data_IF_073671428115
#
_entry.id   IF_073671428115
#
_cell.length_a   1.000
_cell.length_b   1.000
_cell.length_c   1.000
_cell.angle_alpha   90.00
_cell.angle_beta   90.00
_cell.angle_gamma   90.00
#
_symmetry.space_group_name_H-M   'P 1'
#
loop_
_entity.id
_entity.type
_entity.pdbx_description
1 polymer ?
#
# COMPACT_ATOMS: atom_id res chain seq x y z
N UNK A 1 12.09 24.93 -8.82
CA UNK A 1 13.03 24.00 -9.62
C UNK A 1 12.30 22.95 -10.26
N UNK A 2 12.07 22.49 -11.16
CA UNK A 2 11.28 21.81 -11.63
C UNK A 2 11.88 20.16 -11.76
N UNK A 3 11.13 19.24 -11.61
CA UNK A 3 10.84 17.88 -11.47
C UNK A 3 11.93 17.26 -12.46
N UNK A 4 13.27 16.57 -12.22
CA UNK A 4 13.72 15.68 -12.64
C UNK A 4 13.87 14.47 -12.58
N UNK A 5 14.41 13.77 -13.85
CA UNK A 5 14.32 12.29 -13.98
C UNK A 5 15.44 11.79 -14.20
N UNK A 6 16.31 10.75 -13.61
CA UNK A 6 17.28 10.29 -14.01
C UNK A 6 17.61 9.23 -13.69
N UNK A 7 18.10 7.95 -14.73
CA UNK A 7 18.22 6.46 -15.33
C UNK A 7 19.32 5.86 -13.71
N UNK A 8 18.83 5.31 -13.16
CA UNK A 8 19.04 4.24 -12.35
C UNK A 8 20.37 3.17 -13.15
N UNK A 9 21.81 2.97 -13.31
CA UNK A 9 22.09 1.79 -13.43
C UNK A 9 21.53 0.84 -12.49
N UNK A 10 22.27 -0.55 -13.21
CA UNK A 10 21.94 -1.78 -11.94
C UNK A 10 22.80 -1.82 -10.48
N UNK A 11 24.47 -1.52 -10.72
CA UNK A 11 24.83 -0.29 -10.00
C UNK A 11 24.22 0.86 -8.86
N UNK A 12 23.32 0.92 -9.04
CA UNK A 12 22.29 1.91 -8.66
C UNK A 12 23.19 4.03 -8.63
N UNK A 13 23.91 4.03 -9.51
CA UNK A 13 24.42 5.21 -9.70
C UNK A 13 23.53 5.80 -10.82
N UNK A 14 23.43 7.31 -10.39
CA UNK A 14 22.34 7.98 -10.99
C UNK A 14 23.06 8.83 -12.44
N UNK A 15 22.32 8.11 -13.68
CA UNK A 15 22.97 9.13 -14.86
C UNK A 15 22.41 10.21 -14.94
N UNK A 16 22.90 11.33 -16.25
CA UNK A 16 22.24 12.80 -16.48
C UNK A 16 20.91 12.35 -16.52
N UNK A 17 20.55 13.86 -16.15
CA UNK A 17 19.00 13.96 -16.45
C UNK A 17 18.55 13.64 -17.89
N UNK A 18 17.13 13.46 -18.04
CA UNK A 18 16.86 13.17 -19.59
C UNK A 18 15.79 13.76 -19.58
N UNK A 19 15.15 14.44 -20.84
CA UNK A 19 14.25 15.34 -21.14
C UNK A 19 13.07 14.18 -21.32
N UNK A 20 11.90 14.63 -20.47
CA UNK A 20 10.47 14.14 -20.58
C UNK A 20 9.39 14.72 -20.86
N UNK A 21 8.40 14.19 -21.75
CA UNK A 21 6.88 15.08 -21.82
C UNK A 21 6.18 14.45 -20.58
N UNK A 22 5.76 13.92 -20.06
CA UNK A 22 4.90 13.32 -18.88
C UNK A 22 5.30 12.38 -17.89
N UNK A 23 5.40 12.75 -16.95
CA UNK A 23 5.45 11.86 -15.56
C UNK A 23 4.37 11.74 -15.35
N UNK A 24 3.26 10.35 -14.50
CA UNK A 24 2.75 10.22 -13.93
C UNK A 24 2.64 9.00 -13.08
N UNK A 25 3.00 9.32 -12.00
CA UNK A 25 3.11 8.36 -10.69
C UNK A 25 1.60 8.25 -9.82
N UNK A 26 1.29 6.86 -10.68
CA UNK A 26 -0.32 6.65 -10.06
C UNK A 26 -0.43 6.08 -8.41
N UNK A 27 -0.03 7.17 -7.77
CA UNK A 27 0.04 7.05 -6.01
C UNK A 27 1.40 5.87 -6.03
N UNK A 28 1.93 6.75 -4.91
CA UNK A 28 2.68 5.97 -4.04
C UNK A 28 1.64 5.89 -2.48
N UNK A 29 1.98 4.79 -2.39
CA UNK A 29 1.39 3.93 -1.30
C UNK A 29 1.72 3.80 -0.28
N UNK A 30 1.28 3.97 1.09
CA UNK A 30 1.61 3.36 2.44
C UNK A 30 1.53 1.87 2.58
N UNK A 31 3.09 1.48 2.72
CA UNK A 31 3.45 -0.27 2.62
C UNK A 31 2.56 -0.56 1.46
N UNK A 32 2.41 -0.51 0.30
CA UNK A 32 2.04 -0.83 -0.72
C UNK A 32 2.81 -0.90 -1.82
N UNK A 33 3.13 -1.26 -3.12
CA UNK A 33 3.33 -1.19 -3.93
C UNK A 33 2.78 0.33 -5.02
N UNK A 34 3.27 1.14 -5.44
CA UNK A 34 3.24 2.16 -6.02
C UNK A 34 3.16 1.68 -8.20
N UNK A 35 2.31 2.49 -8.72
CA UNK A 35 2.49 2.59 -10.16
C UNK A 35 3.11 3.89 -10.76
N UNK A 36 4.00 3.66 -11.68
CA UNK A 36 4.20 5.35 -12.73
C UNK A 36 3.96 4.12 -14.28
N UNK A 37 4.07 5.17 -14.81
CA UNK A 37 3.97 5.54 -16.11
C UNK A 37 4.59 7.52 -16.54
N UNK A 38 5.98 6.97 -17.50
CA UNK A 38 6.99 8.11 -17.40
C UNK A 38 7.07 8.23 -19.18
N UNK A 39 6.64 9.28 -19.63
CA UNK A 39 7.15 9.05 -21.18
C UNK A 39 8.05 10.09 -21.62
N UNK A 40 9.06 9.54 -22.51
CA UNK A 40 9.92 10.21 -22.86
C UNK A 40 10.24 10.52 -24.31
N UNK A 41 10.95 11.20 -24.83
CA UNK A 41 10.85 11.51 -26.58
C UNK A 41 11.95 10.28 -26.74
N UNK A 42 11.46 9.82 -27.97
CA UNK A 42 12.51 8.73 -28.79
C UNK A 42 13.87 9.27 -29.17
N UNK A 43 14.85 9.12 -28.69
CA UNK A 43 16.11 9.65 -28.82
C UNK A 43 16.68 8.76 -29.11
N UNK A 44 17.90 8.53 -29.50
CA UNK A 44 19.22 7.52 -29.28
C UNK A 44 19.86 7.53 -28.06
N UNK A 45 19.87 8.32 -27.40
CA UNK A 45 19.87 8.25 -26.04
C UNK A 45 18.50 7.07 -24.67
N UNK A 46 17.53 7.55 -25.32
CA UNK A 46 16.58 7.20 -24.54
C UNK A 46 16.23 5.46 -25.20
N UNK A 47 16.63 5.22 -26.88
CA UNK A 47 16.58 3.76 -27.02
C UNK A 47 17.57 3.39 -26.69
N UNK A 48 18.74 3.71 -26.00
CA UNK A 48 20.09 2.99 -25.17
C UNK A 48 19.48 2.31 -23.96
N UNK A 49 18.29 3.06 -23.59
CA UNK A 49 17.47 2.67 -22.16
C UNK A 49 16.80 1.14 -22.17
N UNK A 50 16.40 0.97 -23.21
CA UNK A 50 15.51 -0.56 -23.84
C UNK A 50 16.51 -1.36 -24.36
N UNK A 51 16.43 -2.40 -24.08
CA UNK A 51 17.09 -3.58 -24.67
C UNK A 51 16.32 -4.76 -24.74
N UNK A 52 16.63 -6.38 -25.61
CA UNK A 52 15.67 -7.27 -25.68
C UNK A 52 15.98 -8.47 -24.85
N UNK A 53 14.85 -9.26 -24.24
CA UNK A 53 15.48 -10.32 -23.27
C UNK A 53 15.32 -11.58 -24.27
N UNK A 54 16.27 -12.66 -23.74
CA UNK A 54 16.35 -14.07 -24.89
C UNK A 54 15.37 -14.12 -25.66
N UNK A 55 14.28 -13.91 -25.60
CA UNK A 55 12.65 -14.57 -25.89
C UNK A 55 12.59 -13.67 -27.03
N UNK A 56 13.28 -12.65 -27.23
CA UNK A 56 12.66 -11.17 -28.04
C UNK A 56 11.46 -10.55 -27.62
N UNK A 57 11.22 -10.00 -25.83
CA UNK A 57 10.66 -9.04 -25.62
C UNK A 57 11.62 -7.92 -25.24
N UNK A 58 10.34 -6.72 -25.86
CA UNK A 58 11.22 -5.67 -24.79
C UNK A 58 11.20 -5.09 -23.63
N UNK A 59 12.96 -5.09 -23.44
CA UNK A 59 12.37 -4.99 -21.84
C UNK A 59 13.12 -3.43 -21.20
N UNK A 60 13.00 -2.65 -20.33
CA UNK A 60 13.99 -1.91 -19.85
C UNK A 60 15.06 -2.37 -19.24
N UNK A 61 16.29 -1.48 -19.64
CA UNK A 61 17.13 -1.91 -19.01
C UNK A 61 18.19 -1.26 -17.71
N UNK A 62 16.79 -0.29 -17.47
CA UNK A 62 17.06 0.74 -16.64
C UNK A 62 16.24 0.67 -15.35
N UNK A 63 15.88 1.32 -13.97
CA UNK A 63 15.12 1.89 -13.29
C UNK A 63 15.70 3.68 -13.37
N UNK A 64 14.79 4.32 -13.09
CA UNK A 64 14.35 6.13 -12.82
C UNK A 64 14.44 6.20 -11.60
N UNK A 65 15.43 7.39 -11.14
CA UNK A 65 15.14 8.42 -10.29
C UNK A 65 15.04 9.74 -9.96
N UNK A 66 13.43 10.07 -9.38
CA UNK A 66 12.74 11.11 -9.80
C UNK A 66 12.53 11.78 -8.11
N UNK A 67 13.73 12.86 -8.63
CA UNK A 67 13.50 14.07 -7.85
C UNK A 67 12.44 15.14 -7.96
N UNK A 68 11.45 15.11 -7.26
CA UNK A 68 10.26 15.98 -7.18
C UNK A 68 10.28 17.47 -6.68
N UNK A 69 11.21 18.90 -7.15
CA UNK A 69 11.53 19.58 -7.01
C UNK A 69 12.45 19.99 -5.93
N UNK A 70 13.27 18.79 -5.07
CA UNK A 70 14.81 19.01 -4.12
C UNK A 70 13.31 18.20 -2.85
N UNK A 71 12.07 18.41 -3.05
CA UNK A 71 11.66 17.96 -2.06
C UNK A 71 10.74 16.35 -1.85
N UNK A 72 10.73 15.61 -2.48
CA UNK A 72 10.79 14.41 -2.46
C UNK A 72 11.48 13.24 -3.61
N UNK A 73 12.47 12.31 -2.60
CA UNK A 73 12.98 11.46 -4.09
C UNK A 73 11.83 10.43 -4.32
N UNK A 74 12.04 9.53 -5.04
CA UNK A 74 11.48 8.29 -5.73
C UNK A 74 11.84 7.69 -6.67
N UNK A 75 12.36 6.26 -6.00
CA UNK A 75 13.12 5.37 -7.06
C UNK A 75 12.27 4.44 -8.00
N UNK A 76 12.45 4.34 -9.09
CA UNK A 76 11.10 3.96 -9.70
C UNK A 76 11.90 2.59 -10.82
N UNK A 77 11.45 1.46 -10.13
CA UNK A 77 11.66 -0.06 -11.32
C UNK A 77 10.78 0.28 -12.69
N UNK A 78 11.29 0.28 -13.73
CA UNK A 78 10.56 0.13 -14.96
C UNK A 78 10.50 -0.94 -14.94
N UNK A 79 9.59 -1.77 -15.44
CA UNK A 79 9.59 -3.07 -15.93
C UNK A 79 8.78 -3.46 -17.42
N UNK A 80 7.90 -2.32 -18.10
CA UNK A 80 7.57 -2.26 -19.49
C UNK A 80 8.26 -1.25 -19.92
N UNK A 81 8.52 -1.10 -21.12
CA UNK A 81 9.13 0.00 -22.22
C UNK A 81 7.89 -0.44 -23.63
N UNK A 82 7.17 0.64 -24.03
CA UNK A 82 6.21 0.82 -25.23
C UNK A 82 6.87 2.03 -25.96
N UNK A 83 7.36 1.63 -27.14
CA UNK A 83 7.95 2.40 -27.93
C UNK A 83 6.79 3.01 -29.31
N UNK A 84 6.35 4.32 -29.30
CA UNK A 84 5.52 4.33 -30.50
C UNK A 84 6.18 5.31 -31.22
N UNK A 85 5.23 5.41 -32.12
CA UNK A 85 5.84 6.56 -33.43
C UNK A 85 4.51 6.99 -34.32
N UNK A 86 3.82 8.13 -34.51
CA UNK A 86 2.90 8.82 -34.59
C UNK A 86 3.06 10.02 -35.64
N UNK A 87 2.03 10.23 -36.49
CA UNK A 87 2.21 10.91 -36.80
C UNK A 87 1.25 12.10 -36.11
N UNK A 88 1.01 13.45 -35.79
CA UNK A 88 0.14 13.85 -35.11
C UNK A 88 -0.59 14.93 -36.38
N UNK A 89 -1.76 15.67 -35.80
CA UNK A 89 -2.31 16.45 -36.47
C UNK A 89 -2.08 17.66 -37.27
N UNK A 90 -0.98 17.85 -36.81
CA UNK A 90 0.09 18.76 -37.58
C UNK A 90 0.93 18.52 -38.82
N UNK A 91 0.95 16.66 -38.85
CA UNK A 91 1.64 15.92 -39.88
C UNK A 91 3.06 16.33 -39.62
N UNK A 92 3.52 16.15 -38.14
CA UNK A 92 4.77 15.86 -37.59
C UNK A 92 4.66 14.41 -37.19
N UNK A 93 5.96 14.08 -37.50
CA UNK A 93 6.38 12.50 -36.93
C UNK A 93 6.61 12.89 -35.06
N UNK A 94 5.86 12.30 -34.38
CA UNK A 94 6.25 12.14 -32.95
C UNK A 94 7.05 10.93 -32.59
N UNK A 95 8.02 10.94 -32.06
CA UNK A 95 8.34 9.35 -31.69
C UNK A 95 8.51 9.15 -30.17
N UNK A 96 7.80 8.71 -29.18
CA UNK A 96 7.96 8.34 -27.82
C UNK A 96 7.96 7.06 -27.13
N UNK A 97 8.54 7.15 -26.34
CA UNK A 97 8.87 5.14 -25.32
C UNK A 97 8.19 5.70 -23.89
N UNK A 98 7.20 5.17 -23.68
CA UNK A 98 6.18 4.92 -22.28
C UNK A 98 6.84 3.64 -21.65
N UNK A 99 7.31 4.42 -20.50
CA UNK A 99 7.91 3.22 -19.46
C UNK A 99 7.38 3.42 -18.56
N UNK A 100 6.92 2.20 -18.25
CA UNK A 100 5.65 1.93 -16.83
C UNK A 100 6.04 0.91 -15.85
N UNK A 101 6.04 0.93 -14.95
CA UNK A 101 6.15 0.16 -13.90
C UNK A 101 5.99 0.52 -12.27
N UNK A 102 6.44 0.10 -11.27
CA UNK A 102 6.28 0.09 -9.85
C UNK A 102 7.48 0.64 -9.31
N UNK A 103 6.86 1.27 -8.14
CA UNK A 103 7.90 1.89 -6.95
C UNK A 103 9.20 0.63 -6.68
N UNK A 104 10.24 0.99 -6.21
CA UNK A 104 10.92 -0.21 -5.48
C UNK A 104 10.51 -0.84 -4.51
N UNK A 105 9.01 -0.69 -3.86
CA UNK A 105 8.83 -1.75 -2.90
C UNK A 105 8.52 -2.85 -3.72
N UNK A 106 8.26 -2.88 -5.18
CA UNK A 106 8.18 -4.09 -5.54
C UNK A 106 9.19 -4.72 -5.76
N UNK A 107 10.22 -4.32 -5.53
CA UNK A 107 11.10 -5.84 -5.33
C UNK A 107 11.15 -6.50 -4.04
N UNK A 108 10.52 -6.28 -3.13
CA UNK A 108 10.14 -7.09 -2.04
C UNK A 108 8.70 -7.57 -2.28
N UNK A 109 7.49 -6.94 -3.01
CA UNK A 109 6.51 -7.57 -3.12
C UNK A 109 6.79 -8.86 -4.29
N UNK A 110 7.69 -9.10 -5.16
CA UNK A 110 8.17 -10.00 -6.30
C UNK A 110 9.09 -11.26 -5.12
N UNK A 111 8.98 -10.96 -3.78
CA UNK A 111 10.24 -11.86 -3.19
C UNK A 111 8.88 -12.57 -2.23
N UNK A 112 9.29 -14.40 -2.15
CA UNK A 112 8.41 -14.83 -1.07
C UNK A 112 8.72 -15.06 0.24
N UNK A 113 8.53 -14.53 1.51
CA UNK A 113 9.12 -15.11 2.74
C UNK A 113 9.66 -16.52 2.85
N UNK A 114 10.61 -16.90 3.07
CA UNK A 114 10.88 -18.15 3.36
C UNK A 114 11.27 -18.31 5.05
N UNK A 115 10.82 -19.51 4.99
CA UNK A 115 11.02 -19.71 6.44
C UNK A 115 12.01 -20.23 7.02
N UNK A 116 13.30 -20.88 6.35
CA UNK A 116 14.59 -20.82 6.23
C UNK A 116 15.57 -19.79 5.58
N UNK A 117 15.07 -18.54 5.78
CA UNK A 117 16.12 -17.92 4.56
C UNK A 117 17.33 -18.42 4.03
N UNK A 118 18.36 -19.01 5.00
CA UNK A 118 19.16 -19.45 5.06
C UNK A 118 19.40 -20.90 3.95
N UNK A 119 18.32 -21.42 3.31
CA UNK A 119 18.25 -22.52 2.53
C UNK A 119 17.57 -21.98 0.98
N UNK A 120 17.69 -22.52 0.10
CA UNK A 120 16.91 -22.72 -1.44
C UNK A 120 15.79 -22.89 -1.10
N UNK A 121 15.02 -22.69 -2.18
CA UNK A 121 13.05 -23.06 -2.37
C UNK A 121 13.64 -25.10 -1.65
N UNK A 122 14.49 -25.63 -2.69
CA UNK A 122 13.94 -27.15 -2.90
C UNK A 122 14.33 -27.75 -1.30
N UNK A 123 14.87 -27.12 -0.21
CA UNK A 123 15.48 -27.18 1.15
C UNK A 123 14.62 -27.14 2.29
N UNK A 124 13.50 -26.29 1.54
CA UNK A 124 12.77 -25.93 2.92
C UNK A 124 11.74 -27.39 3.58
N UNK A 125 11.78 -26.86 4.53
CA UNK A 125 11.11 -28.54 5.11
C UNK A 125 9.54 -27.72 6.43
N UNK A 126 8.80 -28.64 6.10
CA UNK A 126 7.24 -28.84 6.46
C UNK A 126 7.63 -28.12 8.22
N UNK A 127 6.78 -27.08 8.52
CA UNK A 127 6.83 -26.70 10.06
C UNK A 127 6.36 -24.88 10.22
N UNK A 128 6.78 -24.76 11.50
CA UNK A 128 6.30 -23.17 11.60
C UNK A 128 7.51 -22.68 11.91
N UNK A 129 7.74 -21.59 11.92
CA UNK A 129 8.99 -20.33 12.22
C UNK A 129 8.02 -19.21 13.08
N UNK A 130 8.31 -18.64 14.16
CA UNK A 130 7.44 -17.26 14.76
C UNK A 130 8.96 -16.40 15.06
N UNK A 131 8.21 -15.38 14.62
CA UNK A 131 9.79 -14.26 14.90
C UNK A 131 8.53 -13.12 15.94
N UNK A 132 9.17 -12.74 17.00
CA UNK A 132 8.48 -11.75 18.37
C UNK A 132 9.51 -10.86 18.13
N UNK A 133 9.22 -9.66 18.67
CA UNK A 133 9.60 -8.23 18.33
C UNK A 133 9.05 -7.42 18.57
N UNK A 134 9.75 -5.98 18.75
CA UNK A 134 9.03 -4.62 18.38
C UNK A 134 9.02 -4.50 16.12
N UNK A 135 8.02 -4.41 15.87
CA UNK A 135 7.46 -4.51 14.62
C UNK A 135 8.59 -3.85 13.42
N UNK A 136 9.15 -3.06 13.67
CA UNK A 136 10.82 -2.73 12.82
C UNK A 136 11.21 -3.79 12.87
N UNK A 137 12.03 -4.15 14.33
CA UNK A 137 12.61 -5.65 14.14
C UNK A 137 12.33 -6.51 13.38
N UNK A 138 11.18 -6.98 13.57
CA UNK A 138 10.70 -8.00 12.98
C UNK A 138 10.54 -7.81 11.35
N UNK A 139 10.43 -6.94 10.71
CA UNK A 139 10.48 -6.57 9.53
C UNK A 139 11.90 -6.38 9.06
N UNK A 140 12.81 -5.85 9.83
CA UNK A 140 13.92 -5.66 9.53
C UNK A 140 14.55 -6.87 9.48
N UNK A 141 14.62 -7.56 10.41
CA UNK A 141 14.91 -8.94 10.62
C UNK A 141 14.60 -10.06 8.99
N UNK A 142 13.11 -9.80 9.12
CA UNK A 142 12.98 -10.57 8.04
C UNK A 142 13.05 -10.58 6.41
N UNK A 143 13.58 -9.14 6.17
CA UNK A 143 13.90 -8.44 4.90
C UNK A 143 15.47 -8.76 5.07
N UNK A 144 15.79 -8.20 5.86
CA UNK A 144 17.68 -9.19 6.16
C UNK A 144 17.59 -10.39 6.06
N UNK A 145 17.44 -11.31 6.51
CA UNK A 145 17.28 -12.51 6.34
C UNK A 145 16.87 -13.21 5.07
N UNK A 146 15.70 -12.40 4.23
CA UNK A 146 15.45 -12.84 2.35
C UNK A 146 16.11 -12.12 1.34
N UNK A 147 16.53 -11.15 1.83
CA UNK A 147 16.77 -10.27 0.51
C UNK A 147 18.56 -9.62 0.38
N UNK A 148 19.12 -9.82 1.77
CA UNK A 148 20.05 -9.35 1.81
C UNK A 148 21.24 -10.31 2.31
N UNK A 149 21.03 -11.02 3.16
CA UNK A 149 21.20 -12.08 3.70
C UNK A 149 20.98 -13.11 3.50
N UNK A 150 20.30 -13.40 2.71
CA UNK A 150 19.81 -15.05 1.51
C UNK A 150 20.76 -16.04 1.16
N UNK A 151 20.64 -17.40 1.65
CA UNK A 151 21.38 -18.28 1.52
C UNK A 151 21.36 -18.57 0.43
N UNK A 152 20.10 -18.32 -0.47
CA UNK A 152 20.06 -18.18 -1.81
C UNK A 152 20.38 -16.84 -2.89
N UNK A 153 22.03 -16.92 -3.29
CA UNK A 153 22.26 -15.65 -3.92
C UNK A 153 21.52 -15.30 -5.01
N UNK A 154 21.05 -15.58 -5.42
CA UNK A 154 19.64 -15.49 -6.69
C UNK A 154 19.21 -14.67 -5.80
N UNK A 155 18.54 -14.82 -4.50
CA UNK A 155 17.31 -13.86 -4.21
C UNK A 155 17.91 -12.50 -3.65
N UNK A 156 19.20 -12.16 -3.65
CA UNK A 156 19.54 -11.18 -3.06
C UNK A 156 19.52 -10.14 -4.23
N UNK A 157 19.34 -8.86 -3.39
CA UNK A 157 19.35 -7.46 -4.35
C UNK A 157 20.60 -6.82 -4.32
N UNK A 158 21.23 -6.34 -5.22
CA UNK A 158 22.82 -6.35 -5.21
C UNK A 158 22.46 -4.39 -4.70
N UNK A 159 23.00 -4.33 -3.39
CA UNK A 159 23.37 -2.79 -3.26
C UNK A 159 22.52 -2.65 -2.56
N UNK A 160 21.55 -3.40 -1.90
CA UNK A 160 20.41 -3.28 -0.82
C UNK A 160 20.86 -3.19 0.71
N UNK A 161 20.32 -2.46 1.18
CA UNK A 161 21.38 -2.75 2.76
C UNK A 161 19.80 -2.27 3.72
N UNK A 162 19.73 -2.39 5.04
CA UNK A 162 18.66 -2.22 6.00
C UNK A 162 19.05 -1.38 6.82
N UNK A 163 18.63 -0.17 7.09
CA UNK A 163 19.02 1.19 8.57
C UNK A 163 18.63 0.37 9.72
N UNK A 164 20.08 0.78 10.71
CA UNK A 164 20.06 0.40 11.49
C UNK A 164 18.95 0.42 12.47
N UNK A 165 18.20 -0.97 13.43
CA UNK A 165 17.65 -0.95 13.97
C UNK A 165 17.16 -0.24 15.43
N UNK A 166 15.92 0.47 14.82
CA UNK A 166 15.81 1.59 16.13
C UNK A 166 14.24 0.82 17.12
N UNK A 167 13.86 -0.30 16.96
CA UNK A 167 13.19 -0.73 17.95
C UNK A 167 11.84 0.06 18.12
N UNK A 168 11.38 0.30 16.79
CA UNK A 168 10.14 1.57 16.27
C UNK A 168 8.58 0.52 16.79
N UNK A 169 7.79 0.71 16.62
CA UNK A 169 7.04 0.27 16.85
C UNK A 169 6.17 -1.06 17.61
N UNK A 170 5.06 -0.81 18.09
CA UNK A 170 4.78 -2.61 19.37
C UNK A 170 4.95 -3.50 19.03
N UNK A 171 5.07 -4.51 19.93
CA UNK A 171 5.57 -6.09 20.24
C UNK A 171 4.13 -6.73 19.24
N UNK A 172 4.96 -7.23 18.07
CA UNK A 172 4.09 -8.46 17.08
C UNK A 172 4.75 -8.99 16.92
N UNK A 173 3.65 -10.50 16.73
CA UNK A 173 4.55 -11.79 16.29
C UNK A 173 3.92 -11.86 15.14
N UNK A 174 4.90 -12.29 14.04
CA UNK A 174 4.58 -13.10 12.58
C UNK A 174 4.96 -14.57 12.59
N UNK A 175 4.19 -15.18 12.39
CA UNK A 175 4.45 -16.99 11.83
C UNK A 175 4.62 -17.38 10.92
N UNK A 176 5.60 -17.84 10.18
CA UNK A 176 5.73 -18.10 8.91
C UNK A 176 5.40 -19.71 8.87
N UNK A 177 4.56 -20.71 8.12
CA UNK A 177 4.06 -22.02 8.31
C UNK A 177 4.16 -22.77 6.76
N UNK A 178 4.97 -23.45 6.56
CA UNK A 178 4.93 -24.31 5.60
C UNK A 178 3.85 -25.37 6.01
N UNK A 179 2.77 -26.12 5.62
CA UNK A 179 2.13 -27.15 5.96
C UNK A 179 3.12 -28.37 4.87
N UNK A 180 2.34 -29.47 5.88
CA UNK A 180 2.99 -30.94 5.47
C UNK A 180 1.82 -31.34 4.18
N UNK A 181 2.98 -31.98 3.15
CA UNK A 181 2.51 -32.19 1.57
C UNK A 181 1.16 -33.34 2.20
N UNK A 182 1.84 -34.23 2.63
CA UNK A 182 1.29 -35.54 3.45
C UNK A 182 0.33 -35.62 4.36
N UNK A 183 0.36 -34.23 5.06
CA UNK A 183 -0.77 -34.24 6.21
C UNK A 183 -2.28 -34.88 5.53
N UNK A 184 -3.04 -34.97 6.40
CA UNK A 184 -4.65 -35.77 5.94
C UNK A 184 -5.47 -34.15 5.85
N UNK A 185 -6.52 -34.13 5.04
CA UNK A 185 -7.17 -32.88 4.68
C UNK A 185 -7.74 -32.43 5.63
N UNK A 186 -7.83 -30.95 5.85
CA UNK A 186 -8.15 -30.52 7.41
C UNK A 186 -7.72 -30.90 8.65
N UNK A 187 -6.16 -31.31 9.04
CA UNK A 187 -5.58 -30.82 9.96
C UNK A 187 -4.54 -30.40 9.39
N UNK A 188 -3.66 -30.21 8.22
CA UNK A 188 -3.26 -29.27 8.33
C UNK A 188 -3.06 -27.76 8.65
N UNK A 189 -2.06 -26.74 9.11
CA UNK A 189 -2.26 -25.83 9.69
C UNK A 189 -2.28 -24.41 8.55
N UNK A 190 -3.26 -23.49 8.68
CA UNK A 190 -3.15 -22.90 7.43
C UNK A 190 -1.88 -21.88 7.03
N UNK A 191 -1.38 -22.69 5.63
CA UNK A 191 0.23 -22.43 4.91
C UNK A 191 0.26 -21.37 4.78
N UNK A 192 1.20 -20.57 5.48
CA UNK A 192 0.94 -18.57 4.96
C UNK A 192 2.54 -18.76 4.12
N UNK A 193 3.10 -20.04 3.91
CA UNK A 193 4.19 -20.47 2.81
C UNK A 193 3.81 -20.03 1.20
N UNK A 194 3.98 -18.77 1.07
CA UNK A 194 3.04 -18.14 -0.03
C UNK A 194 3.49 -16.86 -0.05
N UNK A 195 3.09 -15.80 1.06
CA UNK A 195 3.06 -15.03 1.17
C UNK A 195 4.56 -13.48 0.55
N UNK A 196 4.05 -12.52 -0.03
CA UNK A 196 5.25 -11.63 -0.51
C UNK A 196 5.62 -11.36 0.89
N UNK A 197 7.09 -10.47 0.35
CA UNK A 197 8.00 -9.95 1.72
C UNK A 197 6.61 -8.21 2.28
N UNK A 198 6.24 -8.22 1.43
CA UNK A 198 5.14 -6.85 1.37
C UNK A 198 3.73 -7.22 2.16
N UNK A 199 3.11 -8.84 1.63
CA UNK A 199 1.69 -9.33 2.60
C UNK A 199 2.67 -9.66 4.04
N UNK A 200 3.29 -9.65 4.02
CA UNK A 200 4.03 -9.43 5.64
C UNK A 200 4.44 -8.43 6.46
N UNK A 201 4.80 -7.51 5.30
CA UNK A 201 5.04 -6.10 6.09
C UNK A 201 3.42 -5.68 6.52
N UNK A 202 2.86 -5.76 5.90
CA UNK A 202 1.11 -5.44 6.13
C UNK A 202 0.76 -5.92 7.33
N UNK A 203 0.92 -7.50 7.20
CA UNK A 203 -0.09 -7.99 8.83
C UNK A 203 0.62 -7.54 9.67
N UNK A 204 2.29 -7.14 9.63
CA UNK A 204 2.93 -6.75 10.75
C UNK A 204 2.42 -5.35 11.24
N UNK A 205 2.35 -4.48 10.15
CA UNK A 205 2.02 -2.83 9.85
C UNK A 205 0.76 -2.52 10.92
N UNK A 206 -0.46 -3.46 10.26
CA UNK A 206 -1.78 -3.86 10.99
C UNK A 206 -1.75 -3.78 12.56
N UNK A 207 -0.72 -4.60 13.06
CA UNK A 207 -0.42 -4.83 14.06
C UNK A 207 0.51 -3.62 15.02
N UNK A 208 0.86 -2.87 14.65
CA UNK A 208 1.54 -2.13 15.67
C UNK A 208 2.11 -0.58 14.80
N UNK A 209 0.90 -0.21 13.32
CA UNK A 209 1.27 1.11 12.59
C UNK A 209 2.57 1.64 12.59
N UNK A 210 3.22 0.86 11.38
CA UNK A 210 4.12 1.00 10.86
C UNK A 210 4.53 1.48 9.54
N UNK A 211 5.51 1.91 8.86
CA UNK A 211 5.37 2.71 7.70
C UNK A 211 6.91 1.95 7.52
N UNK A 212 6.93 1.69 5.81
CA UNK A 212 8.54 1.01 5.10
C UNK A 212 8.79 1.72 4.19
N UNK A 213 10.19 2.32 4.35
CA UNK A 213 10.38 3.13 2.85
C UNK A 213 11.74 2.78 2.31
N UNK A 214 11.65 2.57 0.88
CA UNK A 214 13.01 2.59 0.24
C UNK A 214 13.57 3.80 0.01
N UNK A 215 14.79 4.27 0.26
CA UNK A 215 15.68 5.38 -0.29
C UNK A 215 17.06 5.02 -1.01
N UNK A 216 17.40 6.16 -1.97
CA UNK A 216 18.86 5.69 -2.35
C UNK A 216 19.99 6.46 -1.92
N UNK A 217 20.99 5.49 -1.02
CA UNK A 217 21.71 6.31 0.12
C UNK A 217 23.40 5.75 -0.65
N UNK A 218 23.84 6.37 -1.05
CA UNK A 218 25.06 6.32 -1.12
C UNK A 218 25.88 5.22 -2.70
N UNK A 219 24.78 5.04 -3.30
CA UNK A 219 24.84 4.66 -4.51
C UNK A 219 23.86 2.76 -4.30
N UNK A 220 23.03 2.92 -3.20
CA UNK A 220 22.41 1.84 -2.89
C UNK A 220 21.16 1.83 -2.33
N UNK A 221 20.53 1.20 -2.35
CA UNK A 221 19.28 1.39 -1.80
C UNK A 221 19.24 0.80 -0.60
N UNK A 222 18.97 1.92 0.96
CA UNK A 222 18.70 1.75 1.93
C UNK A 222 16.78 1.45 2.31
N UNK A 223 16.79 0.28 2.74
CA UNK A 223 15.23 0.44 3.67
C UNK A 223 15.32 0.66 5.26
N UNK A 224 14.33 1.50 5.47
CA UNK A 224 14.02 2.13 6.64
C UNK A 224 12.46 1.62 7.12
N UNK A 225 12.10 1.83 8.43
CA UNK A 225 10.99 1.62 8.61
C UNK A 225 10.49 3.06 9.57
N UNK A 226 9.79 3.97 9.54
CA UNK A 226 9.38 5.21 10.33
C UNK A 226 7.53 4.48 11.03
N UNK A 227 7.84 5.61 11.67
CA UNK A 227 6.34 5.77 12.99
C UNK A 227 5.59 6.95 12.15
N UNK A 228 4.38 6.99 11.56
CA UNK A 228 3.53 7.97 11.46
C UNK A 228 3.39 8.74 12.27
N UNK A 229 3.41 10.23 11.89
CA UNK A 229 3.27 11.36 12.72
C UNK A 229 1.83 11.75 12.92
N UNK A 230 1.85 12.36 13.82
CA UNK A 230 0.48 13.02 14.29
C UNK A 230 0.61 14.44 13.52
N UNK A 231 0.15 14.82 12.43
CA UNK A 231 -0.22 16.12 12.10
C UNK A 231 -1.31 16.90 12.06
N UNK A 232 -2.55 16.32 12.84
CA UNK A 232 -3.58 17.00 13.11
C UNK A 232 -3.97 18.02 12.78
N UNK A 233 -3.28 18.73 13.56
CA UNK A 233 -3.10 20.15 14.64
C UNK A 233 -2.54 21.07 12.88
N UNK A 234 -1.52 21.09 12.39
CA UNK A 234 -0.44 21.16 11.69
C UNK A 234 -1.26 21.40 10.15
N UNK A 235 -1.76 20.42 9.86
CA UNK A 235 -2.34 19.77 8.50
C UNK A 235 -3.82 19.64 8.33
N UNK A 236 -4.17 20.67 8.47
CA UNK A 236 -5.94 20.81 8.48
C UNK A 236 -6.20 21.10 6.94
N UNK A 237 -6.93 20.13 6.13
CA UNK A 237 -7.38 20.11 4.48
C UNK A 237 -8.68 20.77 4.71
N UNK A 238 -9.32 21.77 4.04
CA UNK A 238 -10.84 22.47 4.43
C UNK A 238 -10.58 22.86 3.60
N UNK A 239 -12.49 22.91 2.56
CA UNK A 239 -12.99 23.36 1.68
C UNK A 239 -13.02 25.70 1.33
N UNK A 240 -13.18 25.91 2.87
CA UNK A 240 -12.96 27.31 2.96
C UNK A 240 -11.44 27.77 3.29
N UNK A 241 -10.36 26.57 3.60
CA UNK A 241 -8.76 27.35 2.58
C UNK A 241 -8.68 26.75 1.54
N UNK A 242 -9.72 26.11 0.63
CA UNK A 242 -9.20 25.84 -0.41
C UNK A 242 -8.23 24.90 -0.82
N UNK A 243 -7.94 23.89 -0.17
CA UNK A 243 -6.94 22.53 0.09
C UNK A 243 -7.74 21.65 -0.10
N UNK A 244 -9.08 21.38 0.08
CA UNK A 244 -9.79 20.31 -0.12
C UNK A 244 -10.82 19.99 -1.91
N UNK A 245 -10.38 19.46 -2.72
CA UNK A 245 -11.16 19.36 -3.66
C UNK A 245 -12.09 18.76 -3.91
N UNK A 246 -12.21 17.65 -3.33
CA UNK A 246 -13.50 16.97 -3.11
C UNK A 246 -13.78 15.85 -1.88
N UNK A 247 -14.19 15.32 -1.80
CA UNK A 247 -14.66 14.29 -0.65
C UNK A 247 -15.91 13.56 -1.22
N UNK A 248 -15.47 11.86 -1.09
CA UNK A 248 -16.68 10.96 -1.24
C UNK A 248 -16.49 10.30 0.16
N UNK A 249 -17.83 10.03 0.79
CA UNK A 249 -17.79 8.66 1.55
C UNK A 249 -18.64 8.13 0.89
N UNK A 250 -18.31 6.62 1.06
CA UNK A 250 -18.58 5.15 0.24
C UNK A 250 -18.96 4.51 1.37
N UNK A 251 -20.20 3.91 1.34
CA UNK A 251 -20.63 3.05 2.62
C UNK A 251 -20.71 1.71 1.86
N UNK A 252 -20.00 0.90 1.14
CA UNK A 252 -20.21 -0.33 1.24
C UNK A 252 -21.30 -1.56 1.91
N UNK A 253 -22.60 -1.63 1.52
CA UNK A 253 -23.05 -2.77 1.90
C UNK A 253 -21.97 -4.35 2.21
N UNK A 254 -22.77 -4.91 3.29
CA UNK A 254 -22.24 -5.70 3.91
C UNK A 254 -22.48 -6.85 3.35
N UNK A 255 -20.93 -7.86 2.65
CA UNK A 255 -21.38 -8.96 1.65
C UNK A 255 -21.59 -9.99 2.32
N UNK A 256 -21.10 -10.00 4.08
CA UNK A 256 -21.80 -11.39 4.87
C UNK A 256 -21.58 -10.70 6.33
N UNK A 257 -23.01 -10.69 7.18
CA UNK A 257 -22.96 -10.28 7.90
C UNK A 257 -23.82 -10.92 9.09
N UNK A 258 -24.63 -12.18 8.53
CA UNK A 258 -25.12 -13.32 8.88
C UNK A 258 -24.09 -14.59 8.57
N UNK A 259 -23.34 -15.46 9.21
CA UNK A 259 -22.96 -16.31 8.69
C UNK A 259 -23.33 -17.59 9.66
N UNK A 260 -24.20 -18.53 8.79
CA UNK A 260 -24.47 -19.69 9.29
C UNK A 260 -23.40 -20.65 8.49
N UNK A 261 -23.25 -21.23 9.94
CA UNK A 261 -22.67 -22.38 9.41
C UNK A 261 -22.88 -23.88 9.84
N UNK A 262 -22.39 -25.07 9.17
CA UNK A 262 -22.53 -26.29 9.23
C UNK A 262 -21.21 -26.98 9.75
N UNK A 263 -20.81 -27.54 10.63
CA UNK A 263 -19.85 -28.11 11.14
C UNK A 263 -19.88 -29.16 12.14
N UNK A 264 -19.04 -30.24 12.34
CA UNK A 264 -18.91 -31.53 13.22
C UNK A 264 -18.63 -31.56 14.33
N UNK A 265 -18.65 -30.42 15.32
CA UNK A 265 -18.18 -30.07 16.34
C UNK A 265 -19.98 -30.64 17.22
N UNK A 266 -19.46 -30.98 18.51
CA UNK A 266 -20.24 -31.58 19.26
C UNK A 266 -21.00 -30.54 19.90
N UNK A 267 -20.75 -29.24 19.88
CA UNK A 267 -21.68 -28.64 20.63
C UNK A 267 -22.72 -28.26 19.50
N UNK A 268 -23.20 -28.72 18.05
CA UNK A 268 -24.35 -28.56 17.45
C UNK A 268 -23.58 -28.35 15.91
N UNK A 269 -24.78 -29.05 14.83
CA UNK A 269 -24.34 -29.05 14.07
C UNK A 269 -24.47 -28.10 12.92
N UNK A 270 -25.54 -27.29 13.23
CA UNK A 270 -25.95 -25.88 12.67
C UNK A 270 -25.49 -24.94 13.56
N UNK A 271 -24.69 -23.49 13.65
CA UNK A 271 -24.16 -22.58 14.02
C UNK A 271 -24.69 -21.35 13.44
N UNK A 272 -25.05 -19.53 14.12
CA UNK A 272 -25.21 -19.21 13.66
C UNK A 272 -24.46 -17.94 14.51
N UNK A 273 -23.45 -17.04 14.16
CA UNK A 273 -22.92 -16.13 14.27
C UNK A 273 -23.56 -14.95 12.94
N UNK A 274 -23.33 -13.65 14.04
CA UNK A 274 -23.76 -12.17 13.14
C UNK A 274 -23.30 -10.88 13.65
N UNK A 275 -22.93 -10.42 13.29
CA UNK A 275 -22.52 -8.82 13.19
C UNK A 275 -23.71 -7.76 13.72
N UNK A 276 -23.34 -6.67 14.61
CA UNK A 276 -24.51 -5.66 15.34
C UNK A 276 -25.23 -4.73 14.05
N UNK A 277 -24.68 -5.23 12.71
CA UNK A 277 -25.76 -4.59 11.47
C UNK A 277 -27.14 -5.62 10.87
N UNK A 278 -26.61 -7.42 11.42
CA UNK A 278 -27.27 -8.05 10.71
C UNK A 278 -28.57 -7.93 11.46
N UNK A 279 -28.65 -7.25 12.58
CA UNK A 279 -30.20 -7.11 13.34
C UNK A 279 -31.39 -6.15 12.58
N UNK A 280 -30.67 -5.82 11.68
CA UNK A 280 -31.62 -4.56 10.11
C UNK A 280 -32.25 -5.60 9.47
N UNK A 281 -33.24 -5.96 9.12
CA UNK A 281 -34.05 -7.04 8.23
C UNK A 281 -33.61 -6.57 6.83
N UNK A 282 -33.00 -5.20 6.36
CA UNK A 282 -33.08 -4.53 5.69
C UNK A 282 -31.74 -4.73 5.00
N UNK A 283 -30.96 -5.12 5.91
CA UNK A 283 -29.41 -4.84 5.76
C UNK A 283 -28.66 -6.03 6.08
N UNK A 284 -29.45 -7.30 6.78
CA UNK A 284 -29.01 -8.84 7.28
C UNK A 284 -28.65 -9.42 5.35
N UNK A 285 -27.53 -9.63 5.70
CA UNK A 285 -27.16 -10.71 4.45
C UNK A 285 -26.18 -11.87 5.01
N UNK A 286 -26.73 -12.98 4.54
CA UNK A 286 -26.03 -14.34 4.95
C UNK A 286 -25.57 -14.85 3.79
N UNK A 287 -24.53 -15.30 4.76
CA UNK A 287 -23.51 -16.46 4.17
C UNK A 287 -23.43 -17.77 5.01
N UNK A 288 -23.71 -18.87 3.74
CA UNK A 288 -23.32 -20.06 4.31
C UNK A 288 -21.67 -20.68 4.10
N UNK A 289 -20.91 -21.17 5.49
CA UNK A 289 -20.03 -21.84 5.36
C UNK A 289 -19.72 -23.24 5.23
N UNK A 290 -19.61 -24.00 4.97
CA UNK A 290 -19.67 -25.36 5.40
C UNK A 290 -18.19 -25.96 6.16
N UNK A 291 -18.23 -26.12 6.90
CA UNK A 291 -17.42 -26.31 7.98
C UNK A 291 -16.94 -28.50 8.54
N UNK A 292 -17.97 -28.72 7.71
CA UNK A 292 -18.45 -30.46 8.34
C UNK A 292 -17.49 -30.95 8.51
N UNK A 293 -16.11 -31.07 8.50
CA UNK A 293 -14.76 -31.61 8.39
C UNK A 293 -13.76 -31.44 9.82
N UNK A 294 -14.52 -30.27 9.97
CA UNK A 294 -13.76 -29.11 10.92
C UNK A 294 -14.92 -29.81 12.57
N UNK A 295 -14.16 -30.46 13.88
CA UNK A 295 -14.54 -30.64 14.78
C UNK A 295 -14.20 -30.22 16.03
N UNK A 296 -13.33 -29.12 15.96
CA UNK A 296 -12.70 -28.26 17.14
C UNK A 296 -13.64 -27.34 17.33
N UNK A 297 -14.39 -27.14 18.19
CA UNK A 297 -15.15 -25.78 18.54
C UNK A 297 -14.71 -24.26 18.31
N UNK A 298 -13.09 -24.37 19.62
CA UNK A 298 -12.58 -22.70 19.22
C UNK A 298 -12.41 -22.63 17.76
N UNK A 299 -11.89 -22.99 16.53
CA UNK A 299 -11.55 -23.21 15.57
C UNK A 299 -12.86 -22.67 14.40
N UNK A 300 -14.09 -23.64 15.21
CA UNK A 300 -15.21 -22.98 14.31
C UNK A 300 -15.56 -21.38 14.60
N UNK A 301 -15.68 -21.31 15.54
CA UNK A 301 -15.82 -20.18 16.43
C UNK A 301 -14.56 -18.73 15.55
N UNK A 302 -13.60 -19.07 16.19
CA UNK A 302 -12.48 -18.14 15.30
C UNK A 302 -12.96 -17.94 13.50
N UNK A 303 -13.33 -19.08 12.80
CA UNK A 303 -13.49 -19.10 11.13
C UNK A 303 -15.18 -17.93 11.33
N UNK A 304 -15.55 -17.96 12.28
CA UNK A 304 -17.48 -17.34 12.07
C UNK A 304 -17.23 -16.14 12.56
N UNK A 305 -16.21 -15.74 13.39
CA UNK A 305 -15.72 -14.19 13.99
C UNK A 305 -14.75 -13.66 12.44
N UNK A 306 -14.40 -14.62 11.56
CA UNK A 306 -13.16 -13.95 10.80
C UNK A 306 -14.12 -13.34 9.58
N UNK A 307 -15.05 -14.82 9.49
CA UNK A 307 -15.89 -14.43 8.17
C UNK A 307 -17.21 -12.64 8.70
N UNK A 308 -17.70 -13.16 9.58
CA UNK A 308 -18.31 -11.95 9.81
C UNK A 308 -17.47 -10.33 10.04
N UNK A 309 -16.38 -10.38 10.18
CA UNK A 309 -15.79 -9.39 10.15
C UNK A 309 -14.76 -9.00 8.78
N UNK A 310 -14.29 -9.86 7.96
CA UNK A 310 -14.22 -10.17 6.36
C UNK A 310 -15.80 -9.47 5.40
N UNK A 311 -16.63 -9.68 6.32
CA UNK A 311 -18.02 -9.43 5.05
C UNK A 311 -18.88 -7.91 5.74
N UNK A 312 -18.17 -7.66 6.55
CA UNK A 312 -18.95 -6.52 7.17
C UNK A 312 -19.14 -5.30 6.76
N UNK A 313 -19.98 -4.42 7.25
CA UNK A 313 -19.97 -2.88 6.27
C UNK A 313 -18.81 -2.31 6.31
N UNK A 314 -18.41 -2.09 5.14
CA UNK A 314 -17.39 -1.45 5.26
C UNK A 314 -17.89 0.38 4.66
N UNK A 315 -17.44 1.25 5.59
CA UNK A 315 -17.46 2.47 5.13
C UNK A 315 -15.98 3.50 5.01
N UNK A 316 -15.88 4.21 3.87
CA UNK A 316 -14.61 4.40 3.64
C UNK A 316 -14.91 5.69 3.28
N UNK A 317 -14.11 6.70 3.35
CA UNK A 317 -13.78 8.26 2.77
C UNK A 317 -12.80 8.37 2.61
N UNK A 318 -12.56 8.89 1.19
CA UNK A 318 -11.63 9.27 0.31
C UNK A 318 -11.90 10.85 -0.08
N UNK A 319 -10.66 11.23 0.32
CA UNK A 319 -10.48 13.01 0.15
C UNK A 319 -8.96 13.01 -0.75
N UNK A 320 -9.31 13.88 -1.80
CA UNK A 320 -9.10 13.81 -2.61
C UNK A 320 -8.67 15.97 -1.69
N UNK A 321 -6.82 16.07 -2.07
CA UNK A 321 -7.07 17.17 -1.51
C UNK A 321 -5.85 17.92 -2.55
N UNK A 322 -5.50 19.25 -2.48
CA UNK A 322 -4.46 20.01 -3.62
C UNK A 322 -3.67 20.21 -2.10
N UNK A 323 -2.47 20.44 -3.39
CA UNK A 323 -1.02 20.56 -2.47
C UNK A 323 -1.21 22.11 -2.52
N UNK A 324 -0.70 22.51 -1.23
CA UNK A 324 -1.09 24.35 -0.85
C UNK A 324 0.03 24.56 -0.16
N UNK A 325 1.16 25.80 -0.36
CA UNK A 325 2.27 25.75 0.44
C UNK A 325 2.00 26.35 1.52
N UNK A 326 0.95 26.05 2.25
CA UNK A 326 0.52 25.75 3.62
C UNK A 326 1.02 24.48 4.38
N UNK A 327 0.24 23.45 3.46
CA UNK A 327 0.17 22.11 3.40
C UNK A 327 0.72 21.43 2.24
N UNK A 328 2.21 21.31 2.40
CA UNK A 328 3.03 20.84 1.01
C UNK A 328 3.17 19.16 1.69
N UNK A 329 3.42 18.15 0.67
CA UNK A 329 3.61 16.76 0.59
C UNK A 329 5.42 17.05 0.74
N UNK A 330 6.34 15.88 1.66
CA UNK A 330 7.22 16.51 1.33
C UNK A 330 7.79 17.09 2.24
N UNK A 331 9.51 17.00 2.14
CA UNK A 331 10.44 17.83 3.20
C UNK A 331 10.96 19.03 2.28
N UNK A 332 10.26 20.40 2.87
CA UNK A 332 11.15 21.39 2.04
C UNK A 332 12.52 21.24 2.50
N UNK A 333 14.05 21.41 1.82
CA UNK A 333 15.23 21.90 1.75
C UNK A 333 15.52 23.07 3.05
N UNK A 334 14.59 23.90 3.70
CA UNK A 334 14.25 24.45 4.17
C UNK A 334 14.15 23.88 5.78
N UNK A 335 14.00 22.50 5.93
CA UNK A 335 13.33 22.28 7.39
C UNK A 335 11.89 22.36 7.57
N UNK A 336 11.09 23.03 6.86
CA UNK A 336 9.45 22.91 6.80
C UNK A 336 9.18 21.59 6.59
N UNK A 337 8.52 21.28 7.56
CA UNK A 337 8.12 19.86 7.17
C UNK A 337 6.82 19.64 6.91
N UNK A 338 6.93 19.31 5.64
CA UNK A 338 5.60 19.00 5.17
C UNK A 338 4.99 17.56 5.73
N UNK A 339 3.61 17.17 5.39
CA UNK A 339 3.04 15.64 5.45
C UNK A 339 3.58 14.56 4.56
N UNK A 340 3.63 13.71 5.11
CA UNK A 340 4.16 12.46 4.59
C UNK A 340 2.90 11.42 4.11
N UNK A 341 3.64 10.44 3.38
CA UNK A 341 2.25 8.75 3.27
C UNK A 341 2.47 8.43 4.81
N UNK A 342 1.46 7.94 5.24
CA UNK A 342 0.99 7.18 6.25
C UNK A 342 1.32 8.27 7.55
N UNK A 343 1.43 9.88 7.44
CA UNK A 343 1.22 10.66 8.36
C UNK A 343 -0.98 11.07 8.65
N UNK A 344 -0.78 11.20 9.85
CA UNK A 344 -2.28 11.53 9.83
C UNK A 344 -2.70 12.85 10.01
N UNK A 345 -2.96 13.25 9.50
CA UNK A 345 -4.17 14.72 9.13
C UNK A 345 -5.42 14.82 8.64
N UNK A 346 -5.66 16.23 9.61
CA UNK A 346 -6.89 16.51 9.46
C UNK A 346 -7.86 17.04 8.35
N UNK A 347 -9.10 16.70 8.07
CA UNK A 347 -9.77 17.40 6.99
C UNK A 347 -10.80 17.84 7.32
N UNK A 348 -11.50 18.80 7.36
CA UNK A 348 -12.41 19.47 7.76
C UNK A 348 -13.35 19.53 6.08
N UNK A 349 -14.73 18.96 6.66
CA UNK A 349 -15.82 17.71 5.17
C UNK A 349 -16.76 18.55 5.18
N UNK A 350 -16.82 19.65 6.21
CA UNK A 350 -17.95 20.20 6.43
C UNK A 350 -18.37 20.83 8.07
N UNK A 351 -19.17 21.88 7.87
CA UNK A 351 -18.75 22.56 8.92
C UNK A 351 -18.68 22.09 10.60
N UNK A 352 -17.81 22.40 11.60
CA UNK A 352 -17.55 21.73 12.73
C UNK A 352 -17.78 19.85 12.47
N UNK A 353 -17.52 19.12 11.05
CA UNK A 353 -17.18 18.10 11.11
C UNK A 353 -15.57 17.92 10.62
N UNK A 354 -14.51 17.34 11.37
CA UNK A 354 -13.15 17.34 11.51
C UNK A 354 -13.27 15.99 11.27
N UNK A 355 -12.59 15.73 9.90
CA UNK A 355 -12.36 14.09 10.15
C UNK A 355 -10.84 14.07 10.26
N UNK A 356 -10.83 12.75 10.24
CA UNK A 356 -8.99 12.67 10.92
C UNK A 356 -8.90 10.99 10.24
N UNK A 357 -7.94 11.31 9.50
CA UNK A 357 -7.12 9.46 8.84
C UNK A 357 -5.71 10.07 8.40
N UNK A 358 -5.43 8.73 8.17
CA UNK A 358 -3.77 8.68 7.63
C UNK A 358 -3.46 9.20 5.93
N UNK A 359 -2.49 10.11 5.38
CA UNK A 359 -2.00 9.96 3.93
C UNK A 359 -2.22 8.58 3.50
N UNK A 360 -3.18 7.84 3.26
CA UNK A 360 -2.68 6.54 2.53
C UNK A 360 -2.35 6.48 0.95
N UNK A 361 -1.95 7.71 -0.14
CA UNK A 361 -1.98 7.65 -1.05
C UNK A 361 -1.53 9.11 -1.47
N UNK A 362 -0.41 9.12 -2.55
CA UNK A 362 0.04 10.28 -3.16
C UNK A 362 0.03 10.56 -4.87
N UNK A 363 -0.93 11.16 -5.24
CA UNK A 363 -1.04 10.99 -6.94
C UNK A 363 0.54 12.13 -7.43
N UNK A 364 1.16 11.97 -8.03
CA UNK A 364 2.15 13.12 -8.46
C UNK A 364 1.65 12.28 -10.00
N UNK A 365 1.42 13.89 -10.65
CA UNK A 365 1.76 14.38 -11.89
C UNK A 365 2.13 15.38 -12.43
N UNK A 366 3.26 14.84 -13.82
CA UNK A 366 4.12 16.62 -13.94
C UNK A 366 3.72 16.38 -15.20
N UNK A 367 3.62 17.32 -16.16
CA UNK A 367 3.30 17.89 -17.90
C UNK A 367 4.22 19.00 -18.27
N UNK A 368 4.94 18.37 -18.85
CA UNK A 368 6.17 19.62 -19.41
C UNK A 368 5.42 19.74 -21.01
N UNK A 369 4.75 19.24 -21.11
CA UNK A 369 3.88 19.88 -22.95
C UNK A 369 3.22 21.45 -22.80
N UNK A 370 2.15 21.45 -21.63
CA UNK A 370 1.07 22.20 -21.00
C UNK A 370 2.42 23.86 -21.12
N UNK A 371 1.83 24.69 -21.74
CA UNK A 371 1.89 25.92 -21.05
C UNK A 371 1.04 26.60 -20.43
N UNK A 372 0.87 27.02 -18.98
CA UNK A 372 2.12 26.68 -18.43
C UNK A 372 2.39 25.42 -18.02
N UNK A 373 3.77 25.21 -17.72
CA UNK A 373 3.94 23.97 -17.11
C UNK A 373 3.38 23.25 -16.08
N UNK A 374 2.91 22.25 -16.07
CA UNK A 374 1.76 21.79 -14.74
C UNK A 374 2.36 20.67 -13.80
N UNK A 375 2.45 21.30 -12.72
CA UNK A 375 2.32 19.76 -11.71
C UNK A 375 1.39 19.59 -10.78
N UNK A 376 0.51 18.51 -10.59
CA UNK A 376 0.30 18.06 -9.56
C UNK A 376 -0.15 17.03 -8.39
N UNK A 377 -0.07 17.41 -7.40
CA UNK A 377 -0.17 16.74 -6.42
C UNK A 377 -1.28 16.44 -5.73
N UNK A 378 -1.71 15.15 -5.55
CA UNK A 378 -3.01 14.63 -5.14
C UNK A 378 -2.94 13.74 -4.04
N UNK A 379 -2.92 14.32 -2.00
CA UNK A 379 -3.61 13.18 -1.82
C UNK A 379 -4.63 12.34 -1.68
N UNK A 380 -4.67 11.35 -1.08
CA UNK A 380 -6.05 10.70 -0.88
C UNK A 380 -5.50 10.53 0.64
N UNK A 381 -6.88 10.60 1.41
CA UNK A 381 -6.45 10.33 2.89
C UNK A 381 -7.75 9.16 2.99
N UNK A 382 -7.41 8.06 4.22
CA UNK A 382 -8.21 7.36 4.04
C UNK A 382 -8.59 6.30 3.14
N UNK A 383 -8.85 4.72 3.31
CA UNK A 383 -8.50 3.69 2.78
C UNK A 383 -9.07 3.56 0.84
N UNK A 384 -8.77 3.44 0.71
CA UNK A 384 -9.17 3.43 -0.59
C UNK A 384 -9.31 1.90 -1.43
N UNK A 385 -8.56 0.82 -1.02
CA UNK A 385 -8.31 0.02 -1.28
C UNK A 385 -9.70 -1.17 -1.68
N UNK A 386 -10.10 -1.47 -2.73
CA UNK A 386 -11.32 -2.18 -2.91
C UNK A 386 -10.66 -3.47 -2.90
N UNK A 387 -9.67 -4.22 -2.66
CA UNK A 387 -8.83 -5.35 -2.14
C UNK A 387 -9.64 -6.01 -1.19
N UNK A 388 -9.71 -7.81 -0.93
CA UNK A 388 -9.99 -8.17 0.27
C UNK A 388 -8.98 -8.12 1.30
N UNK A 389 -7.77 -7.15 1.34
CA UNK A 389 -6.78 -6.92 2.42
C UNK A 389 -7.14 -5.51 2.99
N UNK A 390 -8.09 -4.96 2.79
CA UNK A 390 -8.64 -3.41 3.38
C UNK A 390 -8.78 -3.90 5.14
N UNK A 391 -7.95 -2.93 6.04
CA UNK A 391 -7.76 -3.36 7.29
C UNK A 391 -9.70 -2.44 7.44
N UNK A 392 -10.01 -3.15 9.00
CA UNK A 392 -11.53 -3.18 9.74
C UNK A 392 -12.39 -1.51 9.41
N UNK A 393 -13.31 -1.67 9.26
CA UNK A 393 -14.28 -0.38 8.95
C UNK A 393 -13.52 1.01 9.35
N UNK A 394 -13.30 2.04 9.27
CA UNK A 394 -13.39 3.65 9.75
C UNK A 394 -14.52 3.34 10.77
N UNK A 395 -14.09 3.09 11.31
CA UNK A 395 -15.06 3.41 12.96
C UNK A 395 -15.14 4.75 13.19
N UNK A 396 -14.09 5.37 12.92
CA UNK A 396 -14.31 6.78 13.64
C UNK A 396 -14.73 7.63 13.07
N UNK A 397 -15.30 7.78 11.29
CA UNK A 397 -16.28 8.31 10.43
C UNK A 397 -17.31 8.16 10.37
N UNK A 398 -17.70 6.74 10.62
CA UNK A 398 -18.96 6.35 11.42
C UNK A 398 -19.48 6.95 12.67
N UNK A 399 -19.00 7.16 13.35
CA UNK A 399 -19.29 7.41 15.31
C UNK A 399 -19.36 8.78 14.68
N UNK A 400 -18.41 9.71 13.83
CA UNK A 400 -18.49 10.75 14.29
C UNK A 400 -19.79 11.53 13.49
N UNK A 401 -20.01 10.76 12.31
CA UNK A 401 -21.30 11.10 11.90
C UNK A 401 -22.76 10.80 12.10
N UNK A 402 -22.99 9.97 12.82
CA UNK A 402 -23.67 8.85 13.82
C UNK A 402 -24.30 9.64 14.82
N UNK A 403 -23.34 9.99 15.48
CA UNK A 403 -23.12 11.13 16.74
C UNK A 403 -23.63 12.31 16.20
N UNK A 404 -23.68 13.01 15.18
CA UNK A 404 -24.10 14.55 14.44
C UNK A 404 -25.45 14.09 14.07
N UNK A 405 -25.29 12.51 13.53
CA UNK A 405 -27.28 12.78 13.66
C UNK A 405 -28.11 12.42 13.66
N UNK A 406 -27.64 11.69 15.27
CA UNK A 406 -28.02 12.03 16.62
C UNK A 406 -28.31 12.95 16.94
N UNK A 407 -27.45 14.13 17.04
CA UNK A 407 -27.56 15.13 17.74
C UNK A 407 -28.38 16.28 16.82
N UNK A 408 -28.59 16.32 15.63
CA UNK A 408 -29.23 16.92 14.81
C UNK A 408 -30.53 16.43 14.85
N UNK A 409 -31.11 15.29 15.00
CA UNK A 409 -32.50 14.59 15.48
C UNK A 409 -32.85 15.06 16.63
N UNK A 410 -31.62 14.72 17.61
CA UNK A 410 -32.20 15.53 18.95
C UNK A 410 -32.36 17.45 18.86
N UNK A 411 -31.61 18.44 18.31
CA UNK A 411 -32.25 19.52 17.69
C UNK A 411 -33.42 19.57 17.36
N UNK A 412 -33.77 18.60 16.58
CA UNK A 412 -35.07 18.68 15.78
C UNK A 412 -36.13 18.77 16.45
N UNK A 413 -36.30 17.69 17.09
CA UNK A 413 -36.83 16.90 18.21
C UNK A 413 -36.99 18.15 19.30
N UNK A 414 -36.33 18.99 19.28
CA UNK A 414 -36.36 20.14 20.71
C UNK A 414 -36.70 21.35 19.95
N UNK A 415 -36.93 21.94 18.75
CA UNK A 415 -37.74 22.53 17.95
C UNK A 415 -39.40 22.58 17.33
N UNK A 416 -39.69 20.87 17.10
CA UNK A 416 -41.42 20.44 17.74
C UNK A 416 -41.68 20.63 18.48
#
# INVERSE_FOLDING_TARGET
MAVTVEPLTTGWAKLKPLPWVKLDINAVRYNQVGAFSLTLPATDVTWDLVDFDVDGVLKPKTGFFVDWNGIFEIPLKAEQANPSKVINDAGEVVETIVFSGADFLSLLADRLVFRNAALAWTAQTPGTTTVTGKAETVIKQLVTANVVTAGDTARRVPGFSVAADLARGGDVTYTISIGDPAAEPGTDKTTTAGESLMDMIRSVARQSDIGVSLTLVDGGLEFDCFLPRDLTEKVVFSERLGSLRSWAITDATPTANAILMQSAATTGAFTETHGAAATDPWRRVEHFSDQSSTTEAAQITQVQLDEVARGAAQTRVALAALDIPKARFGRDATGVQGYGIGDQVAADIRDGITYTDKVTAVQLTADATLAPYTETVVPTIGDNDAGGDAPADDATAVAQLSARVRQLEQALRSRS
#
